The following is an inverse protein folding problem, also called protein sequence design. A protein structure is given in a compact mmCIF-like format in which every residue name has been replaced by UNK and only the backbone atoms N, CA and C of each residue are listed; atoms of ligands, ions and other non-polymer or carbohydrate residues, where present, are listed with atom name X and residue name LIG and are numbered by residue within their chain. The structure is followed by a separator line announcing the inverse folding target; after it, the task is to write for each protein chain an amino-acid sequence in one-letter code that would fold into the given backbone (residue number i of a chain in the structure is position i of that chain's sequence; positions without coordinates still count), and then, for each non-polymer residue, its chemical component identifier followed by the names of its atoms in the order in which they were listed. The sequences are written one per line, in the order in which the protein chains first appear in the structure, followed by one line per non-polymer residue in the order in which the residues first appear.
data_IF_431296302721
#
_entry.id   IF_431296302721
#
_cell.length_a   1.000
_cell.length_b   1.000
_cell.length_c   1.000
_cell.angle_alpha   90.00
_cell.angle_beta   90.00
_cell.angle_gamma   90.00
#
_symmetry.space_group_name_H-M   'P 1'
#
loop_
_entity.id
_entity.type
_entity.pdbx_description
1 polymer ?
#
# COMPACT_ATOMS: atom_id res chain seq x y z
N UNK A 1 20.88 73.69 53.36
CA UNK A 1 20.65 73.03 52.34
C UNK A 1 21.81 72.06 52.42
N UNK A 2 21.83 70.56 51.91
CA UNK A 2 22.21 69.62 51.77
C UNK A 2 21.60 69.17 50.49
N UNK A 3 22.48 68.81 49.76
CA UNK A 3 21.88 67.57 48.39
C UNK A 3 22.39 66.26 48.51
N UNK A 4 21.15 65.88 48.96
CA UNK A 4 21.10 64.47 48.67
C UNK A 4 21.53 63.60 47.20
N UNK A 5 22.61 62.88 47.35
CA UNK A 5 23.14 61.95 45.61
C UNK A 5 22.64 60.79 46.23
N UNK A 6 21.29 60.16 45.55
CA UNK A 6 21.27 58.75 45.48
C UNK A 6 21.49 58.03 44.39
N UNK A 7 22.49 56.88 44.29
CA UNK A 7 23.26 56.23 42.74
C UNK A 7 22.66 55.21 42.89
N UNK A 8 21.79 55.36 41.75
CA UNK A 8 20.92 54.15 41.33
C UNK A 8 21.68 53.33 40.16
N UNK A 9 22.16 51.92 40.68
CA UNK A 9 22.89 51.22 40.21
C UNK A 9 22.12 50.56 38.97
N UNK A 10 22.10 50.74 37.93
CA UNK A 10 21.58 49.81 36.76
C UNK A 10 22.30 48.44 36.46
N UNK A 11 21.40 47.73 37.47
CA UNK A 11 22.11 46.31 36.67
C UNK A 11 21.45 45.80 35.10
N UNK A 12 22.41 45.74 34.02
CA UNK A 12 22.10 45.48 32.68
C UNK A 12 21.42 44.15 32.77
N UNK A 13 20.41 43.89 32.34
CA UNK A 13 19.31 42.81 32.08
C UNK A 13 19.96 42.34 30.64
N UNK A 14 20.78 40.66 31.26
CA UNK A 14 20.95 39.79 30.19
C UNK A 14 19.96 39.20 29.25
N UNK A 15 19.73 39.69 27.94
CA UNK A 15 18.94 38.87 27.25
C UNK A 15 19.59 37.47 27.03
N UNK A 16 18.16 36.52 27.41
CA UNK A 16 18.72 34.67 27.48
C UNK A 16 18.61 34.93 25.78
N UNK A 17 19.64 33.83 25.44
CA UNK A 17 20.07 33.18 24.19
C UNK A 17 18.35 33.02 23.64
N UNK A 18 18.27 32.81 22.24
CA UNK A 18 16.86 32.14 21.41
C UNK A 18 17.35 30.80 21.95
N UNK A 19 16.33 30.21 22.68
CA UNK A 19 16.19 28.39 22.70
C UNK A 19 16.13 28.06 21.28
N UNK A 20 17.25 27.09 20.80
CA UNK A 20 16.93 26.64 19.85
C UNK A 20 16.06 25.29 20.03
N UNK A 21 14.83 25.34 19.30
CA UNK A 21 14.13 23.88 19.94
C UNK A 21 14.49 23.28 18.44
N UNK A 22 14.71 21.89 19.12
CA UNK A 22 15.86 20.48 18.08
C UNK A 22 14.69 21.19 16.89
N UNK A 23 14.60 20.79 15.96
CA UNK A 23 13.73 20.26 14.44
C UNK A 23 13.31 18.52 14.92
N UNK A 24 12.23 18.27 15.51
CA UNK A 24 12.21 17.06 15.35
C UNK A 24 12.54 16.13 14.76
N UNK A 25 13.52 14.76 14.46
CA UNK A 25 13.47 14.18 13.70
C UNK A 25 12.91 13.80 12.78
N UNK A 26 12.62 13.89 11.51
CA UNK A 26 12.04 13.22 10.64
C UNK A 26 11.51 11.16 10.84
N UNK A 27 10.48 10.85 10.65
CA UNK A 27 10.01 10.10 11.07
C UNK A 27 10.25 8.99 9.95
N UNK A 28 10.96 7.73 10.41
CA UNK A 28 11.49 7.02 9.54
C UNK A 28 10.44 7.11 8.42
N UNK A 29 11.06 6.67 7.20
CA UNK A 29 10.58 6.75 5.76
C UNK A 29 10.04 4.74 5.89
N UNK A 30 8.88 4.21 6.05
CA UNK A 30 8.29 2.89 6.29
C UNK A 30 9.21 1.95 4.69
N UNK A 31 9.43 0.90 4.95
CA UNK A 31 10.31 0.01 3.93
C UNK A 31 8.89 -0.26 2.70
N UNK A 32 7.57 -0.92 3.19
CA UNK A 32 6.72 -1.05 2.75
C UNK A 32 5.46 -0.19 3.24
N UNK A 33 4.20 -0.01 2.45
CA UNK A 33 3.14 0.97 2.18
C UNK A 33 2.06 0.85 1.49
N UNK A 34 0.97 1.44 1.59
CA UNK A 34 -0.14 1.52 0.76
C UNK A 34 -0.75 2.63 0.98
N UNK A 35 -1.01 4.28 0.42
CA UNK A 35 -1.24 5.14 0.42
C UNK A 35 -2.31 5.54 -0.67
N UNK A 36 -3.13 5.81 -0.15
CA UNK A 36 -4.25 6.27 -1.49
C UNK A 36 -5.31 7.43 -0.57
N UNK A 37 -6.08 8.37 -1.56
CA UNK A 37 -7.51 8.64 -1.37
C UNK A 37 -8.62 8.36 -1.38
N UNK A 38 -9.07 7.49 -0.36
CA UNK A 38 -10.57 6.79 -0.26
C UNK A 38 -11.52 7.59 -0.12
N UNK A 39 -12.50 8.12 -1.14
CA UNK A 39 -13.26 9.05 -1.15
C UNK A 39 -13.25 10.59 -0.18
N UNK A 40 -12.20 11.10 -0.55
CA UNK A 40 -11.46 12.41 0.06
C UNK A 40 -10.44 12.13 0.84
N UNK A 41 -10.45 10.91 1.97
CA UNK A 41 -9.76 10.41 3.52
C UNK A 41 -8.38 10.01 3.03
N UNK A 42 -7.06 10.30 3.49
CA UNK A 42 -6.55 9.63 3.35
C UNK A 42 -6.32 8.55 3.91
N UNK A 43 -5.58 7.67 3.73
CA UNK A 43 -5.69 5.93 3.82
C UNK A 43 -4.23 5.58 3.73
N UNK A 44 -3.58 5.68 4.69
CA UNK A 44 -2.02 5.12 5.36
C UNK A 44 -1.49 3.84 5.78
N UNK A 45 -1.22 2.82 4.98
CA UNK A 45 -1.17 1.53 5.98
C UNK A 45 0.40 1.32 5.65
N UNK A 46 1.42 1.40 6.94
CA UNK A 46 2.58 1.62 6.56
C UNK A 46 3.39 0.07 7.65
N UNK A 47 3.82 -0.63 7.55
CA UNK A 47 4.29 -1.73 7.80
C UNK A 47 5.67 -1.31 8.95
N UNK A 48 6.13 -1.04 10.14
CA UNK A 48 7.20 -1.04 10.40
C UNK A 48 7.79 -2.40 10.96
N UNK A 49 6.86 -3.85 11.43
CA UNK A 49 6.45 -4.80 12.30
C UNK A 49 6.59 -6.16 10.73
N UNK A 50 7.11 -6.26 9.83
CA UNK A 50 7.07 -7.73 9.42
C UNK A 50 5.70 -8.31 9.42
N UNK A 51 4.57 -8.39 8.65
CA UNK A 51 3.41 -9.00 8.77
C UNK A 51 3.23 -8.40 7.29
N UNK A 52 3.64 -8.37 6.00
CA UNK A 52 3.25 -8.31 4.83
C UNK A 52 3.41 -9.77 4.45
N UNK A 53 1.88 -9.53 3.26
CA UNK A 53 1.49 -11.10 2.41
C UNK A 53 2.19 -10.47 1.02
N UNK A 54 2.58 -11.98 0.89
CA UNK A 54 2.66 -12.42 -0.39
C UNK A 54 2.82 -13.34 -1.16
N UNK A 55 1.32 -14.26 -1.75
CA UNK A 55 1.28 -15.62 -2.06
C UNK A 55 1.14 -15.84 -3.57
N UNK A 56 1.31 -16.91 -3.61
CA UNK A 56 0.92 -17.73 -5.14
C UNK A 56 -0.01 -18.29 -4.53
N UNK A 57 -0.95 -18.27 -5.67
CA UNK A 57 -1.89 -19.90 -5.64
C UNK A 57 -3.60 -19.71 -6.65
N UNK A 58 -3.35 -21.26 -6.91
CA UNK A 58 -4.31 -21.20 -8.17
C UNK A 58 -5.79 -20.63 -7.58
N UNK A 59 -6.62 -19.53 -8.22
CA UNK A 59 -7.56 -18.91 -8.23
C UNK A 59 -8.46 -20.39 -7.70
N UNK A 60 -9.29 -19.67 -6.87
CA UNK A 60 -10.30 -20.97 -6.34
C UNK A 60 -11.94 -20.34 -6.69
N UNK A 61 -12.30 -19.51 -7.84
CA UNK A 61 -13.12 -19.31 -8.65
C UNK A 61 -12.92 -19.86 -9.81
N UNK A 62 -11.58 -19.69 -10.43
CA UNK A 62 -11.91 -19.93 -12.02
C UNK A 62 -10.47 -20.61 -12.47
N UNK A 63 -10.68 -21.86 -12.88
CA UNK A 63 -9.84 -23.32 -13.21
C UNK A 63 -8.56 -22.30 -14.38
N UNK A 64 -7.39 -23.14 -14.09
CA UNK A 64 -6.13 -22.58 -14.76
C UNK A 64 -5.60 -20.58 -14.79
N UNK A 65 -6.47 -20.21 -13.81
CA UNK A 65 -5.94 -19.02 -13.21
C UNK A 65 -5.44 -18.67 -11.94
N UNK A 66 -3.92 -18.50 -11.66
CA UNK A 66 -3.13 -17.97 -11.05
C UNK A 66 -3.37 -16.66 -10.73
N UNK A 67 -2.96 -16.56 -8.98
CA UNK A 67 -2.99 -15.36 -8.15
C UNK A 67 -1.83 -15.33 -7.68
N UNK A 68 -1.31 -13.95 -7.88
CA UNK A 68 0.02 -13.59 -6.85
C UNK A 68 -0.70 -12.20 -6.28
N UNK A 69 -0.55 -12.01 -4.96
CA UNK A 69 -1.06 -11.01 -3.70
C UNK A 69 0.42 -10.04 -3.87
N UNK A 70 0.14 -8.87 -3.55
CA UNK A 70 0.96 -7.85 -2.55
C UNK A 70 0.25 -6.95 -1.87
N UNK A 71 0.03 -7.71 -0.52
CA UNK A 71 -0.82 -7.42 0.73
C UNK A 71 0.13 -6.68 2.06
N UNK A 72 -0.73 -5.43 2.38
CA UNK A 72 -0.10 -4.73 3.54
C UNK A 72 -1.09 -4.74 4.68
N UNK A 73 -1.12 -5.05 6.15
CA UNK A 73 -2.07 -4.93 7.33
C UNK A 73 -1.66 -3.96 7.98
N UNK A 74 -2.70 -3.31 8.48
CA UNK A 74 -2.33 -2.58 9.63
C UNK A 74 -2.48 -3.52 11.16
N UNK A 75 -0.64 -3.74 11.75
CA UNK A 75 -0.46 -4.56 12.58
C UNK A 75 -1.54 -3.81 14.31
N UNK A 76 -1.61 -2.30 14.30
CA UNK A 76 -2.68 -1.65 15.46
C UNK A 76 -3.51 -1.60 15.61
N UNK A 77 -3.96 -1.55 14.41
CA UNK A 77 -5.14 -1.31 14.19
C UNK A 77 -6.45 -2.45 13.72
N UNK A 78 -5.81 -4.07 13.38
CA UNK A 78 -6.28 -4.94 13.24
C UNK A 78 -7.24 -5.06 12.30
N UNK A 79 -8.20 -4.10 12.04
CA UNK A 79 -9.06 -4.22 10.97
C UNK A 79 -8.87 -3.44 9.55
N UNK A 80 -7.96 -2.54 9.44
CA UNK A 80 -7.97 -1.97 8.21
C UNK A 80 -6.28 -2.86 7.16
N UNK A 81 -7.01 -3.18 6.12
CA UNK A 81 -6.21 -4.23 5.16
C UNK A 81 -6.31 -3.44 3.79
N UNK A 82 -4.95 -3.40 3.04
CA UNK A 82 -5.15 -3.01 1.58
C UNK A 82 -4.25 -3.97 0.87
N UNK A 83 -4.40 -3.95 -0.28
CA UNK A 83 -3.58 -5.07 -1.66
C UNK A 83 -3.74 -5.19 -3.00
N UNK A 84 -3.19 -5.37 -3.80
CA UNK A 84 -3.44 -5.48 -4.99
C UNK A 84 -2.87 -6.88 -5.18
N UNK A 85 -3.54 -7.52 -6.22
CA UNK A 85 -3.39 -9.13 -6.88
C UNK A 85 -3.41 -8.39 -8.23
N UNK A 86 -2.09 -9.59 -8.42
CA UNK A 86 -2.25 -10.25 -9.73
C UNK A 86 -2.83 -11.44 -10.20
N UNK A 87 -3.72 -11.30 -11.37
CA UNK A 87 -4.47 -12.44 -11.72
C UNK A 87 -3.75 -12.78 -13.29
N UNK A 88 -3.54 -14.26 -13.68
CA UNK A 88 -3.33 -14.61 -15.10
C UNK A 88 -3.80 -15.87 -14.98
N UNK A 89 -4.02 -15.93 -16.49
CA UNK A 89 -4.34 -17.79 -16.77
C UNK A 89 -3.16 -18.75 -17.75
N UNK A 90 -2.59 -19.75 -16.95
CA UNK A 90 -1.88 -20.14 -17.63
C UNK A 90 -3.06 -21.41 -18.24
N UNK A 91 -1.93 -21.78 -19.59
CA UNK A 91 -2.85 -23.52 -20.14
C UNK A 91 -2.33 -24.52 -19.29
N UNK A 92 -1.78 -24.72 -17.83
CA UNK A 92 -1.90 -25.60 -17.12
C UNK A 92 -1.26 -25.32 -15.68
N UNK A 93 -0.59 -26.15 -14.47
CA UNK A 93 -0.89 -25.86 -13.46
C UNK A 93 0.37 -25.16 -13.25
N UNK A 94 0.57 -23.76 -12.60
CA UNK A 94 2.18 -23.19 -12.52
C UNK A 94 3.05 -24.36 -11.49
N UNK A 95 4.32 -24.31 -11.54
CA UNK A 95 5.17 -24.92 -11.44
C UNK A 95 6.44 -24.56 -10.91
N UNK A 96 6.68 -23.74 -12.19
CA UNK A 96 7.71 -22.64 -11.86
C UNK A 96 7.76 -21.55 -11.48
N UNK A 97 8.25 -20.84 -10.24
CA UNK A 97 8.34 -19.54 -9.55
C UNK A 97 8.91 -18.31 -10.88
N UNK A 98 9.71 -19.24 -12.00
CA UNK A 98 9.36 -18.02 -12.96
C UNK A 98 8.23 -17.62 -13.51
N UNK A 99 7.49 -18.54 -13.76
CA UNK A 99 5.94 -18.41 -14.34
C UNK A 99 5.31 -17.87 -13.56
N UNK A 100 4.85 -17.11 -12.50
CA UNK A 100 4.82 -16.50 -10.97
C UNK A 100 5.51 -15.18 -11.28
N UNK A 101 6.64 -15.42 -11.32
CA UNK A 101 7.03 -13.42 -11.71
C UNK A 101 6.82 -13.24 -13.00
N UNK A 102 6.84 -14.20 -14.54
CA UNK A 102 6.47 -13.40 -14.97
C UNK A 102 5.12 -12.42 -15.69
N UNK A 103 3.89 -12.52 -14.49
CA UNK A 103 3.07 -12.06 -13.80
C UNK A 103 3.01 -10.14 -13.66
N UNK A 104 4.62 -9.95 -13.24
CA UNK A 104 5.30 -8.54 -12.51
C UNK A 104 6.30 -8.46 -13.81
N UNK A 105 5.41 -7.25 -14.41
CA UNK A 105 6.26 -6.50 -15.67
C UNK A 105 5.76 -5.19 -15.28
N UNK A 106 6.83 -3.97 -15.64
CA UNK A 106 7.14 -2.94 -15.72
C UNK A 106 6.17 -2.51 -16.51
N UNK A 107 5.17 -1.41 -16.42
CA UNK A 107 4.16 -1.07 -16.63
C UNK A 107 2.05 -1.02 -16.88
N UNK A 108 1.76 -1.07 -17.74
CA UNK A 108 0.06 -0.71 -17.53
C UNK A 108 -0.85 -1.66 -17.50
N UNK A 109 -1.41 -1.71 -16.93
CA UNK A 109 -2.28 -3.34 -16.62
C UNK A 109 -4.14 -2.94 -16.63
N UNK A 110 -4.65 -3.65 -17.04
CA UNK A 110 -5.95 -3.67 -17.17
C UNK A 110 -6.43 -4.44 -15.73
N UNK A 111 -7.54 -3.43 -15.31
CA UNK A 111 -8.18 -4.23 -14.04
C UNK A 111 -8.69 -5.43 -14.31
N UNK A 112 -8.26 -7.02 -13.15
CA UNK A 112 -8.90 -8.09 -13.63
C UNK A 112 -10.53 -8.21 -13.34
N UNK A 113 -11.41 -9.00 -13.37
CA UNK A 113 -11.92 -9.74 -12.95
C UNK A 113 -12.10 -11.13 -13.27
N UNK A 114 -11.57 -11.24 -11.89
CA UNK A 114 -10.71 -12.92 -11.45
C UNK A 114 -12.57 -14.23 -11.82
N UNK A 115 -13.54 -13.52 -11.45
CA UNK A 115 -15.28 -14.12 -11.28
C UNK A 115 -15.58 -14.37 -12.85
N UNK A 116 -14.90 -13.89 -13.69
CA UNK A 116 -15.54 -13.97 -14.88
C UNK A 116 -14.38 -14.31 -15.88
N UNK A 117 -13.11 -14.83 -15.18
CA UNK A 117 -12.11 -15.48 -16.00
C UNK A 117 -11.13 -14.15 -16.56
N UNK A 118 -11.07 -12.74 -15.88
CA UNK A 118 -10.70 -11.89 -16.60
C UNK A 118 -9.21 -11.42 -16.27
N UNK A 119 -8.12 -11.60 -16.72
CA UNK A 119 -7.00 -11.72 -16.12
C UNK A 119 -6.35 -10.17 -15.86
N UNK A 120 -6.03 -9.75 -15.39
CA UNK A 120 -5.37 -8.22 -15.08
C UNK A 120 -4.93 -8.04 -13.70
N UNK A 121 -5.22 -7.11 -12.88
CA UNK A 121 -5.23 -6.21 -11.55
C UNK A 121 -6.55 -6.25 -10.69
N UNK A 122 -6.12 -7.01 -9.37
CA UNK A 122 -7.57 -6.45 -8.70
C UNK A 122 -6.91 -5.44 -7.60
N UNK A 123 -7.50 -4.46 -6.72
CA UNK A 123 -6.88 -3.59 -5.87
C UNK A 123 -8.42 -3.93 -5.08
N UNK A 124 -7.93 -4.31 -3.65
CA UNK A 124 -9.20 -4.68 -2.12
C UNK A 124 -8.51 -3.34 -1.04
N UNK A 125 -9.37 -3.31 -0.23
CA UNK A 125 -9.26 -2.39 0.46
C UNK A 125 -10.40 -2.89 1.57
N UNK A 126 -9.97 -3.26 3.31
CA UNK A 126 -10.69 -3.84 4.04
C UNK A 126 -10.42 -2.56 5.19
N UNK A 127 -11.88 -2.00 5.27
CA UNK A 127 -12.19 -0.78 6.46
C UNK A 127 -12.06 -0.93 7.69
N UNK A 128 -11.72 0.37 8.66
CA UNK A 128 -11.80 0.00 9.93
C UNK A 128 -13.45 -0.77 10.37
N UNK A 129 -14.34 -1.02 9.72
CA UNK A 129 -15.25 -1.68 10.06
C UNK A 129 -15.75 -3.05 9.59
N UNK A 130 -14.29 -3.72 8.82
CA UNK A 130 -14.50 -5.34 8.67
C UNK A 130 -14.69 -5.27 7.12
N UNK A 131 -15.32 -3.99 6.07
CA UNK A 131 -16.09 -4.33 4.79
C UNK A 131 -14.96 -4.55 3.83
N UNK A 132 -15.29 -5.55 3.45
CA UNK A 132 -14.46 -5.18 1.69
C UNK A 132 -14.61 -4.96 1.06
N UNK A 133 -14.22 -4.47 0.37
CA UNK A 133 -14.26 -3.46 -1.07
C UNK A 133 -12.75 -4.12 -2.11
N UNK A 134 -13.04 -3.77 -3.34
CA UNK A 134 -12.42 -3.99 -4.42
C UNK A 134 -13.09 -4.02 -5.46
N UNK A 135 -12.09 -3.79 -6.54
CA UNK A 135 -12.03 -3.30 -7.66
C UNK A 135 -12.98 -4.33 -8.94
N UNK A 136 -13.34 -5.63 -8.69
CA UNK A 136 -13.97 -6.66 -9.49
C UNK A 136 -15.30 -7.40 -9.38
N UNK A 137 -15.79 -6.82 -7.68
CA UNK A 137 -16.99 -7.31 -7.29
C UNK A 137 -18.30 -6.83 -8.70
N UNK A 138 -18.62 -5.97 -9.40
CA UNK A 138 -19.31 -5.77 -10.17
C UNK A 138 -18.66 -5.92 -11.62
N UNK A 139 -18.99 -7.01 -12.12
CA UNK A 139 -18.96 -7.18 -13.66
C UNK A 139 -19.73 -5.95 -14.87
N UNK A 140 -20.63 -5.79 -14.36
CA UNK A 140 -21.65 -4.90 -15.17
C UNK A 140 -21.09 -3.30 -14.97
N UNK A 141 -20.02 -2.97 -13.78
CA UNK A 141 -19.56 -1.57 -13.95
C UNK A 141 -18.11 -1.25 -14.69
N UNK A 142 -18.29 -0.09 -14.89
CA UNK A 142 -16.92 0.00 -15.32
C UNK A 142 -15.92 0.22 -14.70
N UNK A 143 -14.66 -0.22 -14.39
CA UNK A 143 -13.19 0.22 -13.66
C UNK A 143 -12.78 0.79 -14.03
N UNK A 144 -13.30 2.70 -13.10
CA UNK A 144 -12.52 3.50 -13.60
C UNK A 144 -11.25 3.63 -13.59
N UNK A 145 -10.26 4.59 -14.21
CA UNK A 145 -8.88 4.49 -13.63
C UNK A 145 -8.00 3.82 -14.29
N UNK A 146 -6.37 3.51 -13.53
CA UNK A 146 -5.50 3.14 -14.05
C UNK A 146 -4.78 2.20 -13.35
N UNK A 147 -4.18 1.31 -13.30
CA UNK A 147 -2.94 0.45 -12.99
C UNK A 147 -1.82 0.55 -13.58
N UNK A 148 -0.38 1.14 -12.69
CA UNK A 148 1.05 1.25 -13.30
C UNK A 148 2.16 0.34 -12.24
N UNK A 149 2.67 -0.55 -12.87
CA UNK A 149 3.78 -1.38 -11.76
C UNK A 149 4.80 -0.16 -12.09
N UNK A 150 5.75 0.13 -11.34
CA UNK A 150 6.67 1.24 -11.68
C UNK A 150 8.07 0.49 -11.78
N UNK A 151 8.16 -0.16 -10.44
CA UNK A 151 9.60 -0.91 -10.51
C UNK A 151 9.42 -2.67 -10.08
N UNK A 152 10.09 -3.48 -10.69
CA UNK A 152 9.86 -4.89 -10.01
C UNK A 152 11.30 -5.06 -10.00
N UNK A 153 12.11 -4.94 -8.16
CA UNK A 153 13.46 -5.48 -8.42
C UNK A 153 13.76 -6.93 -7.33
N UNK A 154 14.74 -7.39 -7.35
CA UNK A 154 15.19 -8.28 -6.72
C UNK A 154 14.65 -7.97 -4.88
N UNK A 155 14.67 -8.63 -4.48
CA UNK A 155 14.40 -8.23 -3.07
C UNK A 155 15.65 -9.60 -2.04
N UNK A 156 16.32 -9.29 -0.82
CA UNK A 156 17.44 -10.26 -0.20
C UNK A 156 17.04 -10.74 0.73
N UNK A 157 15.58 -10.63 1.10
CA UNK A 157 14.74 -11.24 2.28
C UNK A 157 14.75 -13.20 2.05
N UNK A 158 14.16 -13.57 3.20
CA UNK A 158 14.02 -14.99 2.92
C UNK A 158 12.71 -15.05 2.51
N UNK A 159 11.92 -14.50 2.12
CA UNK A 159 10.59 -14.58 2.22
C UNK A 159 9.88 -14.08 0.79
N UNK A 160 9.88 -13.36 -0.09
CA UNK A 160 9.93 -12.42 -1.17
C UNK A 160 10.79 -12.49 -2.00
N UNK A 161 11.13 -13.62 -3.30
CA UNK A 161 12.22 -12.95 -4.39
C UNK A 161 12.09 -11.32 -4.68
N UNK A 162 10.89 -10.45 -5.02
CA UNK A 162 10.84 -9.27 -5.45
C UNK A 162 10.70 -8.28 -4.61
N UNK A 163 10.92 -6.65 -4.69
CA UNK A 163 10.30 -5.85 -4.38
C UNK A 163 9.10 -5.21 -5.30
N UNK A 164 8.05 -4.89 -5.27
CA UNK A 164 7.09 -4.02 -6.70
C UNK A 164 6.73 -2.73 -5.90
N UNK A 165 6.91 -1.32 -6.54
CA UNK A 165 5.85 -1.01 -6.42
C UNK A 165 5.11 -0.27 -7.76
N UNK A 166 3.56 -0.08 -7.41
CA UNK A 166 2.58 0.62 -8.36
C UNK A 166 1.80 1.75 -8.16
N UNK A 167 1.46 2.58 -8.76
CA UNK A 167 0.39 3.72 -9.07
C UNK A 167 -0.71 3.45 -9.48
N UNK A 168 -2.14 3.60 -8.82
CA UNK A 168 -3.53 3.35 -9.31
C UNK A 168 -4.34 4.24 -8.74
N UNK A 169 -5.42 3.96 -9.27
CA UNK A 169 -6.43 5.21 -8.92
C UNK A 169 -7.71 4.12 -9.62
N UNK A 170 -8.78 3.44 -8.93
CA UNK A 170 -9.90 2.59 -9.49
C UNK A 170 -10.75 3.28 -8.47
N UNK A 171 -12.71 2.72 -9.08
CA UNK A 171 -13.34 2.51 -8.21
C UNK A 171 -13.52 1.07 -7.71
N UNK A 172 -13.74 1.04 -6.42
CA UNK A 172 -13.50 0.40 -5.43
C UNK A 172 -15.38 -0.09 -5.23
N UNK A 173 -15.28 -2.01 -5.41
CA UNK A 173 -17.24 -2.07 -4.84
C UNK A 173 -17.02 -2.85 -3.53
N UNK A 174 -18.33 -3.30 -2.51
CA UNK A 174 -18.87 -3.89 -1.98
C UNK A 174 -19.66 -5.13 -2.29
N UNK A 175 -19.96 -6.08 -1.64
CA UNK A 175 -20.91 -7.08 -2.15
C UNK A 175 -22.12 -6.60 -2.09
N UNK A 176 -22.55 -5.46 -1.58
CA UNK A 176 -23.99 -4.88 -2.04
C UNK A 176 -23.85 -3.66 -3.20
N UNK A 177 -23.17 -3.57 -3.96
CA UNK A 177 -22.42 -2.53 -4.97
C UNK A 177 -22.79 -1.43 -4.66
N UNK A 178 -22.14 -1.00 -3.55
CA UNK A 178 -22.21 0.42 -3.40
C UNK A 178 -20.44 0.60 -3.65
N UNK A 179 -20.54 2.20 -3.70
CA UNK A 179 -18.84 2.44 -4.54
C UNK A 179 -18.21 3.21 -3.76
N UNK A 180 -16.61 3.10 -3.59
CA UNK A 180 -15.99 4.19 -3.02
C UNK A 180 -14.88 4.41 -3.97
N UNK A 181 -14.37 5.59 -4.10
CA UNK A 181 -13.41 6.09 -4.80
C UNK A 181 -12.24 6.24 -4.67
N UNK A 182 -11.14 5.52 -4.90
CA UNK A 182 -9.32 5.16 -4.84
C UNK A 182 -8.82 6.48 -5.89
N UNK A 183 -8.47 7.03 -5.48
CA UNK A 183 -7.36 8.05 -5.92
C UNK A 183 -5.72 8.14 -5.56
N UNK A 184 -5.08 8.64 -6.44
CA UNK A 184 -3.90 8.72 -5.61
C UNK A 184 -2.95 7.86 -4.89
N UNK A 185 -3.47 6.22 -5.72
CA UNK A 185 -3.18 5.11 -4.76
C UNK A 185 -1.41 4.64 -5.34
N UNK A 186 -1.06 4.24 -4.31
CA UNK A 186 0.34 3.63 -4.53
C UNK A 186 1.08 2.90 -3.49
N UNK A 187 1.56 1.75 -3.76
CA UNK A 187 1.74 0.91 -3.12
C UNK A 187 3.17 0.21 -3.17
N UNK A 188 4.57 -0.04 -2.18
CA UNK A 188 5.28 -0.83 -2.09
C UNK A 188 5.08 -1.42 -1.25
N UNK A 189 5.65 -2.83 -1.93
CA UNK A 189 5.37 -4.12 -0.82
C UNK A 189 6.18 -5.24 -1.67
N UNK A 190 6.35 -6.23 -1.22
CA UNK A 190 6.88 -7.66 -1.25
C UNK A 190 5.80 -8.16 -2.17
N UNK A 191 7.03 -8.62 -3.02
CA UNK A 191 5.96 -9.23 -4.49
C UNK A 191 6.31 -10.67 -4.48
N UNK A 192 6.05 -11.61 -5.89
CA UNK A 192 6.24 -13.26 -6.00
C UNK A 192 7.36 -14.21 -4.68
N UNK A 193 5.90 -14.60 -4.31
CA UNK A 193 6.01 -15.74 -2.90
C UNK A 193 5.98 -17.01 -3.76
N UNK A 194 6.60 -17.69 -3.78
CA UNK A 194 6.75 -19.19 -4.46
C UNK A 194 6.84 -20.23 -4.00
N UNK A 195 6.60 -20.26 -2.44
CA UNK A 195 6.44 -20.96 -1.17
C UNK A 195 5.19 -22.18 -1.31
N UNK A 196 4.33 -21.56 -1.95
CA UNK A 196 2.88 -22.22 -2.28
C UNK A 196 3.06 -23.31 -3.62
N UNK A 197 3.54 -23.41 -4.11
CA UNK A 197 3.68 -24.00 -5.60
C UNK A 197 4.09 -25.22 -5.47
N UNK A 198 3.18 -26.01 -5.96
CA UNK A 198 3.45 -27.63 -5.53
C UNK A 198 3.88 -27.99 -7.12
#
# INVERSE_FOLDING_TARGET
MVILLSFISCKKKSTPAPVVTPTPAAAPTPNFYFNATIDGKSVNINDLSVTTGSGAGQSVTTSGQHEQSMVLSNPLLRAEEAGVFITKTFPGSVTLCSEVESMFKVGSYNYANPNAGIDGIGVYYIDAGGMYWTSYLDSNKVQGGKFEILTHTTNNDNFSKYNSTAKFSCTLFDPLGNTMQLTNGEIKSRSVNCEGLN
#
